data_IF_710204816917
#
_entry.id   IF_710204816917
#
_cell.length_a   1.000
_cell.length_b   1.000
_cell.length_c   1.000
_cell.angle_alpha   90.00
_cell.angle_beta   90.00
_cell.angle_gamma   90.00
#
_symmetry.space_group_name_H-M   'P 1'
#
loop_
_entity.id
_entity.type
_entity.pdbx_description
1 polymer ?
#
# COMPACT_ATOMS: atom_id res chain seq x y z
N UNK A 1 4.26 -10.18 -4.80
CA UNK A 1 5.34 -10.11 -5.84
C UNK A 1 4.56 -10.06 -7.22
N UNK A 2 5.18 -10.01 -8.25
CA UNK A 2 4.24 -10.13 -9.66
C UNK A 2 3.46 -11.17 -10.07
N UNK A 3 3.85 -12.14 -9.34
CA UNK A 3 2.98 -13.53 -9.74
C UNK A 3 1.82 -14.12 -8.83
N UNK A 4 2.42 -13.53 -7.41
CA UNK A 4 0.46 -13.17 -6.69
C UNK A 4 -0.31 -12.58 -6.76
N UNK A 5 0.34 -11.26 -7.73
CA UNK A 5 -0.75 -10.52 -8.55
C UNK A 5 -2.00 -10.93 -9.31
N UNK A 6 -0.73 -11.65 -10.62
CA UNK A 6 -1.21 -12.11 -11.61
C UNK A 6 -2.09 -13.33 -11.54
N UNK A 7 -1.93 -13.91 -10.61
CA UNK A 7 -2.16 -15.21 -10.21
C UNK A 7 -3.53 -15.26 -9.23
N UNK A 8 -3.46 -14.69 -8.35
CA UNK A 8 -4.61 -14.10 -7.58
C UNK A 8 -5.60 -13.66 -8.64
N UNK A 9 -5.33 -12.75 -9.53
CA UNK A 9 -6.45 -12.62 -10.17
C UNK A 9 -7.25 -13.76 -10.77
N UNK A 10 -6.34 -14.23 -11.90
CA UNK A 10 -7.18 -15.36 -12.27
C UNK A 10 -7.55 -16.40 -11.43
N UNK A 11 -7.42 -16.63 -10.12
CA UNK A 11 -8.05 -17.71 -9.32
C UNK A 11 -9.25 -17.68 -9.21
N UNK A 12 -9.35 -15.80 -8.85
CA UNK A 12 -10.67 -15.40 -8.02
C UNK A 12 -11.69 -14.60 -8.74
N UNK A 13 -11.53 -14.60 -9.82
CA UNK A 13 -11.88 -13.55 -10.66
C UNK A 13 -13.16 -12.47 -10.46
N UNK A 14 -12.63 -11.73 -9.96
CA UNK A 14 -13.32 -10.38 -9.15
C UNK A 14 -14.30 -9.68 -9.58
N UNK A 15 -15.27 -10.15 -9.28
CA UNK A 15 -16.99 -9.52 -10.17
C UNK A 15 -16.72 -7.77 -9.65
N UNK A 16 -17.56 -7.22 -10.49
CA UNK A 16 -18.13 -5.82 -10.33
C UNK A 16 -19.25 -5.92 -8.63
N UNK A 17 -18.61 -4.94 -7.94
CA UNK A 17 -18.91 -4.79 -6.03
C UNK A 17 -18.37 -5.27 -5.57
N UNK A 18 -17.49 -6.56 -5.95
CA UNK A 18 -16.36 -7.70 -4.68
C UNK A 18 -14.95 -6.27 -4.30
N UNK A 19 -15.07 -6.42 -3.19
CA UNK A 19 -14.14 -5.99 -1.81
C UNK A 19 -12.91 -6.62 -1.78
N UNK A 20 -11.86 -6.41 -2.56
CA UNK A 20 -10.85 -7.52 -2.42
C UNK A 20 -9.76 -6.80 -1.21
N UNK A 21 -9.41 -7.13 -0.24
CA UNK A 21 -8.21 -6.10 0.79
C UNK A 21 -6.42 -7.18 0.16
N UNK A 22 -5.97 -6.24 0.03
CA UNK A 22 -4.58 -6.85 0.01
C UNK A 22 -3.66 -6.34 1.27
N UNK A 23 -3.77 -7.65 2.33
CA UNK A 23 -2.79 -8.22 3.45
C UNK A 23 -1.73 -8.49 3.03
N UNK A 24 -0.34 -7.13 3.40
CA UNK A 24 0.79 -7.49 3.89
C UNK A 24 1.38 -6.99 4.62
N UNK A 25 3.02 -6.91 5.30
CA UNK A 25 3.50 -6.37 5.72
C UNK A 25 3.63 -4.59 5.04
N UNK A 26 3.37 -3.54 5.98
CA UNK A 26 3.30 -2.16 5.68
C UNK A 26 4.39 -2.13 4.72
N UNK A 27 6.29 -2.32 5.48
CA UNK A 27 7.01 -2.43 4.47
C UNK A 27 6.91 -2.70 3.05
N UNK A 28 6.45 -4.25 2.87
CA UNK A 28 5.83 -4.31 1.46
C UNK A 28 4.49 -3.45 0.57
N UNK A 29 4.02 -2.97 1.22
CA UNK A 29 2.65 -2.34 1.07
C UNK A 29 2.54 -1.66 0.00
N UNK A 30 3.90 -0.68 -0.51
CA UNK A 30 3.88 0.67 -1.67
C UNK A 30 3.88 -0.54 -2.74
N UNK A 31 5.08 -1.71 -2.78
CA UNK A 31 5.29 -2.23 -3.97
C UNK A 31 4.45 -3.43 -4.53
N UNK A 32 3.55 -4.15 -2.85
CA UNK A 32 2.24 -5.22 -3.30
C UNK A 32 1.48 -4.25 -4.02
N UNK A 33 1.11 -3.10 -3.83
CA UNK A 33 0.00 -2.62 -4.18
C UNK A 33 0.06 -2.06 -5.54
N UNK A 34 1.01 -1.58 -5.86
CA UNK A 34 1.30 -1.25 -7.46
C UNK A 34 1.74 -2.23 -8.24
N UNK A 35 2.21 -3.75 -7.60
CA UNK A 35 1.92 -4.77 -8.28
C UNK A 35 0.73 -5.44 -8.99
N UNK A 36 -0.41 -5.03 -7.76
CA UNK A 36 -1.90 -5.85 -8.09
C UNK A 36 -2.97 -4.67 -8.91
N UNK A 37 -2.18 -3.01 -8.83
CA UNK A 37 -2.54 -2.23 -9.81
C UNK A 37 -2.10 -2.54 -11.14
N UNK A 38 -1.03 -2.94 -11.19
CA UNK A 38 -0.53 -2.97 -12.96
C UNK A 38 -1.15 -4.20 -13.35
N UNK A 39 -1.58 -5.48 -12.07
CA UNK A 39 -2.01 -6.73 -12.49
C UNK A 39 -3.38 -6.29 -12.86
N UNK A 40 -4.37 -4.87 -13.09
CA UNK A 40 -5.53 -4.47 -12.76
C UNK A 40 -6.63 -5.42 -12.06
N UNK A 41 -5.82 -5.40 -10.52
CA UNK A 41 -6.69 -6.36 -9.75
C UNK A 41 -6.69 -5.27 -8.47
N UNK A 42 -8.23 -4.28 -8.61
CA UNK A 42 -8.14 -3.10 -7.70
C UNK A 42 -7.78 -4.03 -5.79
N UNK A 43 -7.63 -3.55 -5.35
CA UNK A 43 -7.47 -3.92 -3.90
C UNK A 43 -7.35 -3.13 -2.78
N UNK A 44 -7.79 -2.87 -2.02
CA UNK A 44 -7.87 -2.30 -0.42
C UNK A 44 -6.22 -2.46 0.42
N UNK A 45 -5.50 -1.43 0.30
CA UNK A 45 -4.31 -1.94 1.36
C UNK A 45 -4.62 -2.06 2.57
N UNK A 46 -4.58 -3.35 3.13
CA UNK A 46 -4.64 -3.59 4.06
C UNK A 46 -3.28 -3.96 5.16
N UNK A 47 -2.31 -2.80 5.48
CA UNK A 47 -1.02 -3.08 6.37
C UNK A 47 -1.22 -4.15 7.16
N UNK A 48 -0.16 -5.29 7.98
CA UNK A 48 0.11 -5.91 9.19
C UNK A 48 1.55 -5.24 9.48
N UNK A 49 2.13 -5.82 10.59
CA UNK A 49 3.61 -5.68 10.76
C UNK A 49 4.01 -3.78 10.94
N UNK A 50 3.82 -3.33 11.83
CA UNK A 50 4.46 -1.97 11.15
C UNK A 50 5.54 -2.35 12.64
N UNK A 51 6.72 -2.28 11.62
CA UNK A 51 8.22 -2.23 11.99
C UNK A 51 8.29 -0.99 12.34
N UNK A 52 7.72 -0.35 14.04
CA UNK A 52 8.55 0.54 14.55
C UNK A 52 9.73 0.39 15.33
N UNK A 53 10.39 1.00 14.70
CA UNK A 53 11.91 1.04 15.43
C UNK A 53 12.56 1.00 16.49
N UNK A 54 12.53 -0.31 17.11
CA UNK A 54 13.18 -1.16 18.03
C UNK A 54 14.29 -0.86 18.35
N UNK A 55 14.99 -0.36 18.77
CA UNK A 55 16.59 -0.06 19.70
C UNK A 55 17.35 0.09 18.85
N UNK A 56 17.95 1.28 18.66
CA UNK A 56 19.26 2.20 17.69
C UNK A 56 20.22 1.59 18.85
N UNK A 57 21.22 0.20 18.26
CA UNK A 57 22.29 0.06 18.78
C UNK A 57 23.57 0.66 17.07
N UNK A 58 24.16 1.57 17.62
CA UNK A 58 25.36 2.24 16.41
C UNK A 58 26.39 1.85 15.98
N UNK A 59 26.10 1.17 14.76
CA UNK A 59 26.63 0.52 13.85
C UNK A 59 27.04 0.92 12.65
N UNK A 60 28.33 1.45 12.38
CA UNK A 60 28.70 1.75 11.10
C UNK A 60 28.56 0.85 9.89
N UNK A 61 28.18 1.48 8.54
CA UNK A 61 27.21 0.14 7.73
C UNK A 61 25.62 0.43 7.82
N UNK A 62 25.27 1.21 7.53
CA UNK A 62 23.69 1.10 6.63
C UNK A 62 23.62 2.62 6.02
N UNK A 63 23.07 2.67 5.25
CA UNK A 63 22.21 3.86 3.79
C UNK A 63 20.91 3.14 4.87
N UNK A 64 20.51 4.55 5.86
CA UNK A 64 19.69 3.94 7.05
C UNK A 64 18.24 3.79 7.24
N UNK A 65 18.03 1.68 7.32
CA UNK A 65 17.21 1.33 6.99
C UNK A 65 15.91 1.44 7.81
N UNK A 66 16.02 2.60 8.89
CA UNK A 66 14.67 3.39 9.46
C UNK A 66 14.52 4.57 8.96
N UNK A 67 14.96 5.19 7.87
CA UNK A 67 14.53 5.43 7.30
C UNK A 67 13.53 5.56 6.18
N UNK A 68 13.96 4.73 5.78
CA UNK A 68 13.56 3.68 4.40
C UNK A 68 12.09 3.10 5.14
N UNK A 69 12.36 2.54 6.08
CA UNK A 69 11.19 1.79 6.82
C UNK A 69 9.96 2.95 7.57
N UNK A 70 10.16 4.57 8.06
CA UNK A 70 9.67 5.03 8.50
C UNK A 70 8.76 6.06 7.19
N UNK A 71 9.63 6.23 5.87
CA UNK A 71 8.64 6.97 4.68
C UNK A 71 8.33 5.55 3.98
N UNK A 72 8.17 4.53 3.97
CA UNK A 72 7.32 3.48 3.84
C UNK A 72 6.20 3.98 4.53
N UNK A 73 6.36 3.36 5.74
CA UNK A 73 4.71 3.62 6.90
C UNK A 73 4.15 5.31 6.26
N UNK A 74 4.90 6.24 6.20
CA UNK A 74 4.31 7.42 5.59
C UNK A 74 3.52 7.15 4.72
N UNK A 75 4.17 6.44 3.51
CA UNK A 75 3.29 6.62 2.45
C UNK A 75 2.38 5.46 2.43
N UNK A 76 1.99 4.76 3.02
CA UNK A 76 1.07 3.79 3.43
C UNK A 76 0.10 4.14 4.00
N UNK A 77 0.22 4.96 5.05
CA UNK A 77 -0.95 5.34 6.23
C UNK A 77 -1.37 7.56 4.79
N UNK A 78 -0.44 7.69 3.94
CA UNK A 78 -1.49 8.59 2.73
C UNK A 78 -2.53 7.25 2.15
N UNK A 79 -1.74 6.64 1.66
CA UNK A 79 -2.90 5.85 0.84
C UNK A 79 -3.85 5.32 1.42
N UNK A 80 -3.87 4.92 2.46
CA UNK A 80 -5.14 4.50 3.48
C UNK A 80 -5.86 5.83 3.68
N UNK A 81 -5.06 6.61 3.95
CA UNK A 81 -6.06 8.43 3.66
C UNK A 81 -6.69 8.63 2.78
N UNK A 82 -6.35 8.73 1.20
CA UNK A 82 -6.68 9.00 0.49
C UNK A 82 -8.14 7.47 -0.27
N UNK A 83 -7.61 6.26 0.62
CA UNK A 83 -8.97 5.43 -0.14
C UNK A 83 -9.92 5.34 0.94
N UNK A 84 -9.65 5.58 2.06
CA UNK A 84 -10.71 6.17 2.93
C UNK A 84 -11.74 7.04 2.84
N UNK A 85 -10.84 7.80 2.46
CA UNK A 85 -11.92 9.30 1.98
C UNK A 85 -12.67 9.04 0.74
N UNK A 86 -12.16 8.05 -0.25
CA UNK A 86 -12.69 8.08 -0.84
C UNK A 86 -14.27 7.16 -0.84
N UNK A 87 -13.80 6.27 -0.24
CA UNK A 87 -14.69 5.20 0.18
C UNK A 87 -16.07 5.82 1.06
N UNK A 88 -15.76 7.11 2.21
CA UNK A 88 -16.63 8.20 2.80
C UNK A 88 -17.38 9.13 2.00
N UNK A 89 -17.21 8.91 0.29
CA UNK A 89 -17.43 9.88 -0.67
C UNK A 89 -17.26 11.34 0.19
N UNK A 90 -15.91 11.44 0.68
CA UNK A 90 -15.52 12.82 0.79
C UNK A 90 -14.38 13.27 -0.02
N UNK A 91 -14.44 12.19 -1.16
CA UNK A 91 -13.29 12.90 -1.99
C UNK A 91 -13.71 12.31 -3.20
N UNK A 92 -13.78 12.67 -4.66
CA UNK A 92 -14.46 12.07 -5.50
C UNK A 92 -12.48 11.50 -6.79
N UNK A 93 -11.58 11.91 -6.41
CA UNK A 93 -10.77 12.19 -7.36
C UNK A 93 -9.21 12.07 -5.97
N UNK A 94 -8.31 11.20 -6.64
CA UNK A 94 -6.92 10.88 -6.16
C UNK A 94 -6.36 11.77 -5.95
N UNK A 95 -6.17 12.77 -6.74
CA UNK A 95 -5.38 13.77 -6.45
C UNK A 95 -6.25 15.60 -7.12
N UNK A 96 -5.77 15.90 -5.65
CA UNK A 96 -6.26 17.53 -5.93
C UNK A 96 -5.11 17.99 -7.22
N UNK A 97 -5.64 17.86 -8.54
CA UNK A 97 -4.78 19.32 -8.86
C UNK A 97 -5.00 20.29 -8.42
N UNK A 98 -4.35 21.79 -8.89
CA UNK A 98 -4.70 22.77 -8.63
C UNK A 98 -5.44 23.25 -9.79
N UNK A 99 -6.38 23.70 -9.04
CA UNK A 99 -7.41 24.04 -9.59
C UNK A 99 -7.44 25.27 -10.88
N UNK A 100 -7.71 25.12 -12.03
CA UNK A 100 -7.24 25.85 -13.28
C UNK A 100 -9.15 26.56 -13.40
#
# INVERSE_FOLDING_TARGET
TYENAVFSRKLVEPKPGETWLLVTSAFHMPRAKALFDKAGFATIPWPVDYRTSGKEGVGFYRDNPVDSVQATTIAVREWIGLFAYRLSGKIDQFFPGPGG
#
